data_IF_653877544973
#
_entry.id   IF_653877544973
#
_cell.length_a   1.000
_cell.length_b   1.000
_cell.length_c   1.000
_cell.angle_alpha   90.00
_cell.angle_beta   90.00
_cell.angle_gamma   90.00
#
_symmetry.space_group_name_H-M   'P 1'
#
loop_
_entity.id
_entity.type
_entity.pdbx_description
1 polymer ?
#
# COMPACT_ATOMS: atom_id res chain seq x y z
N UNK A 1 7.72 0.97 21.34
CA UNK A 1 8.58 1.87 20.24
C UNK A 1 7.99 3.15 19.95
N UNK A 2 9.02 4.04 20.22
CA UNK A 2 8.63 5.15 20.22
C UNK A 2 8.30 6.12 18.58
N UNK A 3 7.36 6.95 18.66
CA UNK A 3 7.34 7.17 17.21
C UNK A 3 8.65 8.07 16.78
N UNK A 4 9.60 8.49 16.86
CA UNK A 4 11.00 8.72 16.17
C UNK A 4 11.41 7.30 15.54
N UNK A 5 11.32 6.11 16.42
CA UNK A 5 12.14 5.01 15.79
C UNK A 5 11.15 4.52 15.00
N UNK A 6 9.83 4.93 14.74
CA UNK A 6 9.09 4.29 13.44
C UNK A 6 9.44 4.24 11.93
N UNK A 7 9.93 6.09 12.60
CA UNK A 7 9.98 6.95 11.26
C UNK A 7 11.62 6.19 10.68
N UNK A 8 12.70 5.71 11.05
CA UNK A 8 13.43 5.00 10.40
C UNK A 8 13.53 3.68 10.19
N UNK A 9 12.25 3.18 10.10
CA UNK A 9 11.42 1.68 9.62
C UNK A 9 12.11 1.92 8.00
N UNK A 10 12.10 0.30 7.58
CA UNK A 10 11.91 0.50 6.33
C UNK A 10 10.70 0.25 5.44
N UNK A 11 9.61 0.43 4.57
CA UNK A 11 8.77 -0.25 4.63
C UNK A 11 8.94 -1.07 2.90
N UNK A 12 8.71 -2.41 3.16
CA UNK A 12 9.31 -3.49 2.09
C UNK A 12 7.35 -3.97 1.86
N UNK A 13 7.58 -4.15 0.03
CA UNK A 13 6.45 -5.02 -0.13
C UNK A 13 6.09 -6.38 0.35
N UNK A 14 4.89 -7.03 0.30
CA UNK A 14 4.95 -8.51 0.69
C UNK A 14 5.44 -9.21 -0.16
N UNK A 15 6.07 -10.47 0.29
CA UNK A 15 6.84 -11.48 -0.91
C UNK A 15 5.53 -12.51 -1.11
N UNK A 16 4.45 -12.24 -0.70
CA UNK A 16 3.36 -13.55 -0.95
C UNK A 16 3.38 -13.38 -2.45
N UNK A 17 3.18 -14.88 -2.94
CA UNK A 17 2.93 -14.83 -4.47
C UNK A 17 1.46 -14.78 -4.91
N UNK A 18 0.31 -14.46 -3.63
CA UNK A 18 -0.42 -14.14 -4.49
C UNK A 18 -0.82 -12.49 -4.86
N UNK A 19 0.02 -11.88 -4.30
CA UNK A 19 0.03 -10.61 -4.41
C UNK A 19 0.81 -10.18 -5.65
N UNK A 20 -0.13 -9.64 -7.02
CA UNK A 20 0.79 -8.96 -7.54
C UNK A 20 0.42 -7.54 -7.59
N UNK A 21 1.38 -7.10 -8.78
CA UNK A 21 1.36 -5.49 -9.16
C UNK A 21 1.62 -5.11 -10.57
N UNK A 22 1.18 -4.58 -10.72
CA UNK A 22 1.54 -4.02 -12.50
C UNK A 22 1.53 -2.40 -12.55
N UNK A 23 1.89 -2.12 -13.94
CA UNK A 23 1.30 -0.28 -13.66
C UNK A 23 0.41 -0.36 -15.33
N UNK A 24 -0.39 0.51 -15.04
CA UNK A 24 -1.77 0.86 -16.01
C UNK A 24 -1.97 2.37 -16.23
N UNK A 25 -1.62 2.72 -17.14
CA UNK A 25 -1.51 4.00 -17.64
C UNK A 25 -0.97 5.09 -16.48
N UNK A 26 0.35 4.73 -16.44
CA UNK A 26 1.12 5.21 -15.47
C UNK A 26 0.99 4.97 -13.41
N UNK A 27 -0.75 4.37 -13.10
CA UNK A 27 -0.64 4.18 -11.83
C UNK A 27 -0.48 2.54 -11.66
N UNK A 28 -0.28 2.43 -10.40
CA UNK A 28 -0.21 0.86 -10.22
C UNK A 28 -1.42 0.16 -9.68
N UNK A 29 -1.39 -1.05 -10.10
CA UNK A 29 -2.67 -1.89 -9.48
C UNK A 29 -2.14 -3.13 -8.73
N UNK A 30 -2.74 -3.06 -7.83
CA UNK A 30 -2.35 -4.25 -6.39
C UNK A 30 -3.38 -5.25 -6.77
N UNK A 31 -3.15 -6.16 -7.29
CA UNK A 31 -3.77 -7.42 -6.93
C UNK A 31 -3.38 -8.67 -6.06
N UNK A 32 -4.71 -9.04 -5.03
CA UNK A 32 -4.30 -9.53 -4.07
C UNK A 32 -5.55 -10.45 -3.94
N UNK A 33 -5.65 -11.71 -3.39
CA UNK A 33 -6.89 -12.59 -3.25
C UNK A 33 -7.51 -12.30 -2.01
N UNK A 34 -9.04 -11.92 -2.27
CA UNK A 34 -10.06 -11.72 -1.50
C UNK A 34 -10.25 -12.66 -0.18
N UNK A 35 -10.30 -11.85 0.92
CA UNK A 35 -10.22 -12.53 2.31
C UNK A 35 -12.05 -12.80 2.66
N UNK A 36 -12.13 -13.69 2.04
CA UNK A 36 -13.62 -13.60 2.29
C UNK A 36 -13.93 -14.41 3.73
N UNK A 37 -14.51 -13.64 4.70
CA UNK A 37 -15.40 -13.88 5.69
C UNK A 37 -15.98 -15.22 5.50
N UNK A 38 -16.81 -15.91 6.35
CA UNK A 38 -17.42 -17.39 5.85
C UNK A 38 -18.86 -16.89 5.52
N UNK A 39 -19.55 -16.10 6.12
CA UNK A 39 -20.52 -15.50 5.21
C UNK A 39 -19.89 -14.69 3.75
N UNK A 40 -19.84 -14.03 3.28
CA UNK A 40 -19.02 -13.94 2.03
C UNK A 40 -18.56 -14.75 1.52
N UNK A 41 -17.99 -16.16 1.96
CA UNK A 41 -18.05 -17.02 1.63
C UNK A 41 -19.01 -17.67 0.74
N UNK A 42 -19.85 -18.02 1.68
CA UNK A 42 -21.12 -18.52 1.01
C UNK A 42 -21.77 -17.84 -0.08
N UNK A 43 -21.70 -16.70 0.08
CA UNK A 43 -22.69 -15.76 -0.64
C UNK A 43 -22.09 -15.81 -2.25
N UNK A 44 -20.51 -15.90 -2.69
CA UNK A 44 -19.71 -16.17 -3.58
C UNK A 44 -20.14 -17.49 -3.96
N UNK A 45 -20.20 -18.53 -3.39
CA UNK A 45 -20.17 -19.63 -4.05
C UNK A 45 -21.88 -19.95 -4.22
N UNK A 46 -22.88 -19.07 -4.26
CA UNK A 46 -24.17 -19.06 -4.42
C UNK A 46 -24.14 -18.41 -5.88
N UNK A 47 -23.77 -16.92 -6.24
CA UNK A 47 -23.79 -15.82 -6.70
C UNK A 47 -22.70 -15.67 -8.06
N UNK A 48 -21.58 -16.16 -7.50
CA UNK A 48 -20.30 -16.28 -7.77
C UNK A 48 -19.55 -14.56 -7.96
N UNK A 49 -18.89 -14.68 -8.24
CA UNK A 49 -17.80 -13.26 -8.77
C UNK A 49 -16.36 -13.27 -8.31
N UNK A 50 -15.77 -12.30 -8.61
CA UNK A 50 -13.90 -12.20 -8.82
C UNK A 50 -13.33 -12.69 -6.98
N UNK A 51 -12.80 -13.58 -6.94
CA UNK A 51 -11.61 -14.41 -6.15
C UNK A 51 -10.69 -13.21 -5.69
N UNK A 52 -10.34 -12.68 -6.23
CA UNK A 52 -9.10 -11.17 -6.31
C UNK A 52 -9.85 -9.95 -6.00
N UNK A 53 -9.10 -9.31 -5.31
CA UNK A 53 -9.35 -7.67 -5.33
C UNK A 53 -8.07 -6.74 -5.99
N UNK A 54 -8.75 -6.19 -7.09
CA UNK A 54 -7.91 -5.25 -8.06
C UNK A 54 -8.08 -3.59 -7.56
N UNK A 55 -7.08 -3.60 -7.01
CA UNK A 55 -7.05 -2.15 -5.95
C UNK A 55 -6.31 -0.76 -7.07
N UNK A 56 -6.51 -0.04 -8.19
CA UNK A 56 -6.08 0.60 -8.87
C UNK A 56 -5.22 1.57 -7.72
N UNK A 57 -4.43 1.97 -7.56
CA UNK A 57 -3.78 3.41 -6.56
C UNK A 57 -4.04 4.36 -7.48
N UNK A 58 -3.89 5.70 -6.71
CA UNK A 58 -3.83 7.37 -7.94
C UNK A 58 -2.18 7.32 -7.86
N UNK A 59 -2.01 8.34 -8.35
CA UNK A 59 -0.90 9.12 -8.87
C UNK A 59 0.34 9.34 -7.45
N UNK A 60 -0.32 9.09 -6.61
CA UNK A 60 0.37 9.91 -4.94
C UNK A 60 0.72 8.41 -4.45
N UNK A 61 -0.34 7.87 -4.11
CA UNK A 61 -0.28 6.15 -3.40
C UNK A 61 0.99 5.79 -4.35
N UNK A 62 0.63 5.48 -5.39
CA UNK A 62 1.31 4.87 -6.50
C UNK A 62 3.09 5.06 -6.60
N UNK A 63 2.97 6.60 -6.18
CA UNK A 63 4.71 6.90 -5.58
C UNK A 63 5.44 6.86 -4.53
N UNK A 64 3.97 6.56 -3.79
CA UNK A 64 4.71 5.84 -2.25
C UNK A 64 4.84 4.10 -2.20
N UNK A 65 4.11 3.75 -2.86
CA UNK A 65 4.55 2.03 -3.15
C UNK A 65 5.84 1.81 -4.19
N UNK A 66 6.35 2.38 -4.68
CA UNK A 66 7.29 2.39 -5.54
C UNK A 66 8.56 2.22 -4.34
N UNK A 67 8.13 3.67 -3.39
CA UNK A 67 9.32 3.70 -2.58
C UNK A 67 9.41 2.06 -1.24
N UNK A 68 8.07 1.74 -0.91
CA UNK A 68 8.09 0.95 -0.51
C UNK A 68 9.18 -0.51 -0.94
N UNK A 69 10.19 -0.47 -1.17
CA UNK A 69 11.43 -1.19 -1.89
C UNK A 69 12.07 -2.25 -0.41
N UNK A 70 11.88 -1.54 0.51
CA UNK A 70 13.12 -2.04 1.76
C UNK A 70 14.10 -0.79 1.69
N UNK A 71 14.65 -0.12 0.43
CA UNK A 71 15.64 0.81 0.95
C UNK A 71 15.39 2.03 1.33
N UNK A 72 14.05 2.22 1.06
CA UNK A 72 13.67 3.77 1.93
C UNK A 72 13.59 3.41 3.50
N UNK A 73 12.90 4.74 4.13
CA UNK A 73 12.95 4.70 5.67
C UNK A 73 11.58 5.45 5.28
N UNK A 74 10.83 5.17 6.20
CA UNK A 74 9.70 6.28 6.20
C UNK A 74 9.57 7.53 6.11
N UNK A 75 10.84 7.89 7.34
CA UNK A 75 11.20 9.60 6.43
C UNK A 75 11.80 9.86 5.38
N UNK A 76 12.46 8.96 4.78
CA UNK A 76 12.80 9.34 3.55
C UNK A 76 11.68 9.01 2.40
N UNK A 77 10.60 8.52 2.71
CA UNK A 77 9.47 8.33 1.58
C UNK A 77 8.56 9.97 1.55
N UNK A 78 8.42 10.43 2.94
CA UNK A 78 7.45 11.70 3.87
C UNK A 78 8.70 12.49 2.54
N UNK A 79 10.20 12.84 2.88
CA UNK A 79 10.65 14.10 2.39
C UNK A 79 10.99 13.56 0.75
N UNK A 80 10.97 12.53 -0.05
CA UNK A 80 10.64 12.36 -0.91
C UNK A 80 8.98 12.48 -1.49
N UNK A 81 8.19 12.43 -0.67
CA UNK A 81 6.51 12.60 -1.17
C UNK A 81 6.47 14.11 -1.33
N UNK A 82 6.67 14.93 -0.39
CA UNK A 82 6.71 16.29 0.09
C UNK A 82 7.68 16.91 -0.95
N UNK A 83 8.59 16.98 -1.56
CA UNK A 83 9.73 17.47 -2.35
C UNK A 83 9.11 17.15 -4.14
N UNK A 84 8.31 16.40 -4.02
CA UNK A 84 7.55 15.95 -5.41
C UNK A 84 6.39 16.43 -5.53
N UNK A 85 5.35 16.72 -4.47
CA UNK A 85 3.90 16.85 -5.00
C UNK A 85 4.01 18.66 -4.06
N UNK A 86 4.99 18.90 -3.08
CA UNK A 86 4.39 20.26 -2.30
C UNK A 86 3.17 20.39 -1.85
N UNK A 87 2.60 21.55 -1.86
CA UNK A 87 1.30 21.93 -1.20
C UNK A 87 0.50 21.01 -1.95
N UNK A 88 0.49 20.22 -2.64
CA UNK A 88 -0.89 19.19 -2.97
C UNK A 88 -0.68 18.38 -2.26
N UNK A 89 -0.09 18.06 -1.32
CA UNK A 89 -0.13 16.88 -0.05
C UNK A 89 0.06 17.36 1.37
N UNK A 90 0.29 18.35 1.23
CA UNK A 90 0.43 19.27 2.76
C UNK A 90 -0.95 18.48 3.75
N UNK A 91 -0.50 17.99 5.20
CA UNK A 91 0.59 17.96 5.52
C UNK A 91 1.06 16.39 4.45
N UNK A 92 2.19 16.54 4.01
CA UNK A 92 2.92 15.07 3.86
C UNK A 92 2.88 13.62 4.37
N UNK A 93 3.36 14.17 5.66
CA UNK A 93 3.54 13.42 6.99
C UNK A 93 2.28 12.21 6.90
N UNK A 94 0.98 13.18 7.63
CA UNK A 94 -0.11 12.43 7.53
C UNK A 94 -0.59 11.81 6.19
N UNK A 95 -0.42 11.78 5.22
CA UNK A 95 -0.79 11.31 4.43
C UNK A 95 -0.25 10.18 3.95
N UNK A 96 1.44 10.06 4.08
CA UNK A 96 2.72 9.03 3.88
C UNK A 96 2.18 8.02 5.31
N UNK A 97 1.25 8.31 6.07
CA UNK A 97 0.88 7.69 7.41
C UNK A 97 -0.27 7.08 7.19
N UNK A 98 -1.18 7.26 6.57
CA UNK A 98 -2.43 6.62 6.14
C UNK A 98 -2.55 5.78 5.46
N UNK A 99 -1.48 5.83 4.22
CA UNK A 99 -1.23 4.54 3.22
C UNK A 99 -0.70 3.79 3.94
N UNK A 100 0.23 4.12 4.07
CA UNK A 100 1.46 2.93 4.75
C UNK A 100 0.43 2.09 5.81
N UNK A 101 -0.13 2.60 6.87
CA UNK A 101 -1.17 1.82 7.56
C UNK A 101 -1.90 1.28 7.24
N UNK A 102 -2.47 1.59 5.48
CA UNK A 102 -3.33 1.08 4.92
C UNK A 102 -3.26 -0.23 4.48
N UNK A 103 -1.90 0.16 3.74
CA UNK A 103 -1.15 -1.09 3.09
C UNK A 103 -0.79 -2.44 4.12
N UNK A 104 -0.50 -2.08 5.49
CA UNK A 104 -0.09 -2.72 6.57
C UNK A 104 -1.36 -3.96 7.31
N UNK A 105 -2.82 -3.03 6.99
CA UNK A 105 -3.38 -3.46 7.47
C UNK A 105 -4.26 -4.82 6.63
N UNK A 106 -3.91 -4.29 5.22
CA UNK A 106 -3.96 -5.18 4.30
C UNK A 106 -2.95 -5.98 3.87
N UNK A 107 -1.81 -6.59 4.79
CA UNK A 107 -0.72 -6.94 4.66
C UNK A 107 -0.07 -6.86 3.15
N UNK A 108 -0.12 -6.03 2.89
CA UNK A 108 0.64 -5.73 1.13
C UNK A 108 1.85 -5.32 1.74
N UNK A 109 2.31 -4.46 2.62
CA UNK A 109 3.93 -4.51 2.99
C UNK A 109 4.02 -5.10 4.53
N UNK A 110 5.17 -4.75 4.91
CA UNK A 110 5.52 -5.06 6.29
C UNK A 110 6.67 -4.32 6.25
N UNK A 111 7.11 -3.76 7.65
CA UNK A 111 8.42 -2.78 8.19
C UNK A 111 9.52 -3.75 8.46
N UNK A 112 10.66 -3.10 7.92
CA UNK A 112 11.80 -3.78 8.80
C UNK A 112 12.70 -2.99 9.11
#
# INVERSE_FOLDING_TARGET
MTKKELLLKKPVRSTDENIQWEYENDIVIITYPKNFGKLEKWLHDRIGGPEDVRRPLDRYTSHIWKLCDGENSILDIIAEFDKKFGEEVTPAIERVQLFLEKLLELRLITIK
#
